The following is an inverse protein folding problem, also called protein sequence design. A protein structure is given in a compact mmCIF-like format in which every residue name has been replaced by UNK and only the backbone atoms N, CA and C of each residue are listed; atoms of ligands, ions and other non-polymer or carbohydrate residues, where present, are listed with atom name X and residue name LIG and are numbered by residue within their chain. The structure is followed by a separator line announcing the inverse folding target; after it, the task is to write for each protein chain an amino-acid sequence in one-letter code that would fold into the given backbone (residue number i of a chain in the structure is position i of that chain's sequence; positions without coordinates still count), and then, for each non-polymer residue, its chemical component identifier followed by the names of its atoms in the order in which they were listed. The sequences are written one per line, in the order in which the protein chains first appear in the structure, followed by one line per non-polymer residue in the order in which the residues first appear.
data_IF_340396760676
#
_entry.id   IF_340396760676
#
_cell.length_a   1.000
_cell.length_b   1.000
_cell.length_c   1.000
_cell.angle_alpha   90.00
_cell.angle_beta   90.00
_cell.angle_gamma   90.00
#
_symmetry.space_group_name_H-M   'P 1'
#
loop_
_entity.id
_entity.type
_entity.pdbx_description
1 polymer ?
#
# COMPACT_ATOMS: atom_id res chain seq x y z
N UNK A 1 22.62 -24.93 54.82
CA UNK A 1 22.24 -24.40 56.31
C UNK A 1 20.86 -23.83 56.51
N UNK A 2 19.80 -24.36 56.03
CA UNK A 2 18.66 -23.97 56.69
C UNK A 2 18.39 -25.18 58.21
N UNK A 3 18.61 -26.14 57.69
CA UNK A 3 18.50 -27.61 58.51
C UNK A 3 19.11 -27.49 59.53
N UNK A 4 20.39 -26.75 59.54
CA UNK A 4 21.52 -26.35 61.00
C UNK A 4 20.57 -25.76 61.52
N UNK A 5 19.58 -24.45 61.00
CA UNK A 5 19.02 -23.37 61.78
C UNK A 5 18.20 -24.04 62.76
N UNK A 6 17.20 -25.21 61.65
CA UNK A 6 16.20 -25.58 62.47
C UNK A 6 16.37 -26.24 63.96
N UNK A 7 17.58 -27.12 63.50
CA UNK A 7 18.16 -28.23 64.41
C UNK A 7 18.38 -27.67 65.54
N UNK A 8 18.13 -26.32 65.97
CA UNK A 8 19.12 -25.70 67.15
C UNK A 8 18.04 -24.89 67.74
N UNK A 9 17.09 -24.65 67.37
CA UNK A 9 15.27 -23.45 67.83
C UNK A 9 15.66 -24.26 69.00
N UNK A 10 15.41 -25.22 69.93
CA UNK A 10 14.55 -25.22 70.75
C UNK A 10 16.13 -24.55 71.75
N UNK A 11 17.18 -24.36 71.63
CA UNK A 11 18.29 -24.15 72.75
C UNK A 11 18.82 -22.58 72.79
N UNK A 12 17.97 -21.86 72.15
CA UNK A 12 18.72 -20.54 72.51
C UNK A 12 17.02 -19.18 71.81
N UNK A 13 16.67 -18.43 72.81
CA UNK A 13 15.73 -17.32 72.18
C UNK A 13 16.38 -15.92 71.40
N UNK A 14 16.89 -16.29 71.22
CA UNK A 14 18.03 -15.45 70.19
C UNK A 14 17.72 -15.88 68.58
N UNK A 15 16.97 -17.23 68.33
CA UNK A 15 16.47 -17.59 67.26
C UNK A 15 15.18 -17.10 66.47
N UNK A 16 14.14 -15.99 67.46
CA UNK A 16 13.20 -15.39 67.00
C UNK A 16 13.10 -14.11 66.15
N UNK A 17 14.77 -13.96 65.96
CA UNK A 17 14.94 -12.59 65.43
C UNK A 17 15.49 -13.14 63.68
N UNK A 18 15.84 -14.62 63.62
CA UNK A 18 15.72 -14.77 62.08
C UNK A 18 14.97 -15.62 62.05
N UNK A 19 13.50 -15.67 62.09
CA UNK A 19 12.43 -16.17 62.12
C UNK A 19 11.80 -14.90 61.42
N UNK A 20 11.99 -13.61 61.89
CA UNK A 20 11.22 -12.29 61.71
C UNK A 20 12.46 -12.20 59.45
N UNK A 21 13.76 -12.68 59.55
CA UNK A 21 14.11 -12.66 58.22
C UNK A 21 13.92 -13.51 57.51
N UNK A 22 13.05 -14.33 57.94
CA UNK A 22 12.75 -15.42 56.78
C UNK A 22 11.54 -14.94 56.88
N UNK A 23 10.10 -14.55 56.96
CA UNK A 23 9.14 -13.33 57.20
C UNK A 23 9.21 -12.27 56.38
N UNK A 24 10.31 -11.50 56.25
CA UNK A 24 10.65 -10.35 55.22
C UNK A 24 10.97 -11.43 54.18
N UNK A 25 11.63 -12.34 54.24
CA UNK A 25 12.03 -13.04 53.07
C UNK A 25 10.64 -13.89 52.22
N UNK A 26 10.06 -14.38 52.94
CA UNK A 26 8.75 -14.55 52.24
C UNK A 26 7.77 -13.51 51.98
N UNK A 27 7.26 -12.50 52.36
CA UNK A 27 7.17 -11.22 51.41
C UNK A 27 7.43 -10.81 50.36
N UNK A 28 8.99 -10.79 50.83
CA UNK A 28 10.04 -10.41 49.31
C UNK A 28 9.72 -11.09 48.26
N UNK A 29 9.78 -12.56 48.18
CA UNK A 29 9.44 -13.59 47.50
C UNK A 29 7.52 -13.46 46.76
N UNK A 30 6.70 -12.86 48.03
CA UNK A 30 5.18 -12.46 47.18
C UNK A 30 5.44 -11.37 46.50
N UNK A 31 6.34 -10.58 46.43
CA UNK A 31 6.13 -9.63 45.41
C UNK A 31 7.22 -10.35 43.88
N UNK A 32 7.80 -10.87 44.22
CA UNK A 32 8.60 -12.22 42.85
C UNK A 32 7.69 -12.06 42.06
N UNK A 33 6.43 -13.42 42.98
CA UNK A 33 5.65 -14.21 41.93
C UNK A 33 4.74 -13.35 42.18
N UNK A 34 4.29 -11.74 42.33
CA UNK A 34 3.29 -11.08 41.54
C UNK A 34 4.11 -10.57 40.21
N UNK A 35 5.33 -10.31 40.33
CA UNK A 35 5.95 -9.79 38.93
C UNK A 35 5.97 -10.86 38.00
N UNK A 36 6.25 -12.51 38.50
CA UNK A 36 6.12 -13.40 37.21
C UNK A 36 4.71 -13.29 36.66
N UNK A 37 3.76 -12.95 37.24
CA UNK A 37 2.12 -13.35 36.74
C UNK A 37 1.93 -11.91 36.17
N UNK A 38 3.03 -11.29 36.10
CA UNK A 38 2.31 -9.60 35.45
C UNK A 38 3.36 -9.85 33.83
N UNK A 39 4.28 -10.74 34.02
CA UNK A 39 5.27 -10.72 32.54
C UNK A 39 4.83 -12.08 31.83
N UNK A 40 4.01 -13.33 32.91
CA UNK A 40 3.08 -13.90 31.64
C UNK A 40 1.99 -13.23 31.27
N UNK A 41 1.38 -12.59 32.28
CA UNK A 41 0.40 -11.40 31.36
C UNK A 41 0.52 -10.56 30.56
N UNK A 42 1.49 -9.85 29.94
CA UNK A 42 2.35 -9.28 29.56
C UNK A 42 2.85 -10.34 27.80
N UNK A 43 3.03 -11.08 28.04
CA UNK A 43 3.74 -12.43 27.24
C UNK A 43 2.18 -12.95 26.49
N UNK A 44 1.09 -13.64 27.11
CA UNK A 44 -0.30 -13.88 27.11
C UNK A 44 -0.97 -12.54 26.14
N UNK A 45 -0.52 -11.44 26.19
CA UNK A 45 -1.25 -10.13 25.80
C UNK A 45 -0.46 -10.10 24.31
N UNK A 46 0.97 -10.17 24.31
CA UNK A 46 2.01 -9.99 23.22
C UNK A 46 1.84 -11.34 22.09
N UNK A 47 1.79 -11.78 23.03
CA UNK A 47 1.07 -13.19 21.56
C UNK A 47 -0.64 -13.34 20.89
N UNK A 48 -1.21 -12.51 22.48
CA UNK A 48 -2.49 -12.45 21.21
C UNK A 48 -2.84 -11.55 20.08
N UNK A 49 -1.63 -10.55 20.28
CA UNK A 49 -1.61 -9.86 19.31
C UNK A 49 -0.86 -10.22 17.90
N UNK A 50 0.01 -11.11 18.34
CA UNK A 50 0.69 -11.36 16.88
C UNK A 50 -0.11 -12.49 16.39
N UNK A 51 -1.22 -12.96 17.02
CA UNK A 51 -2.03 -14.22 16.45
C UNK A 51 -3.23 -13.27 15.33
N UNK A 52 -3.97 -12.40 15.45
CA UNK A 52 -4.42 -11.65 15.01
C UNK A 52 -4.29 -10.91 13.59
N UNK A 53 -2.16 -11.02 13.36
CA UNK A 53 -2.14 -10.18 12.09
C UNK A 53 -1.81 -10.83 10.96
N UNK A 54 -3.15 -10.80 10.19
CA UNK A 54 -2.47 -11.59 8.90
C UNK A 54 -0.86 -12.06 8.72
N UNK A 55 -0.83 -12.70 7.89
CA UNK A 55 0.28 -13.38 7.34
C UNK A 55 0.86 -12.10 6.49
N UNK A 56 2.22 -11.32 7.02
CA UNK A 56 2.73 -10.49 6.31
C UNK A 56 2.48 -10.38 4.88
N UNK A 57 3.00 -11.95 4.10
CA UNK A 57 2.98 -11.72 2.46
C UNK A 57 1.05 -11.68 2.04
N UNK A 58 -0.44 -11.84 2.99
CA UNK A 58 -1.25 -11.94 2.68
C UNK A 58 -1.91 -10.39 3.19
N UNK A 59 -1.35 -9.51 3.92
CA UNK A 59 -0.98 -7.94 3.88
C UNK A 59 -0.29 -7.43 2.61
N UNK A 60 0.78 -8.29 2.27
CA UNK A 60 1.54 -7.58 0.71
C UNK A 60 0.37 -7.64 -0.49
N UNK A 61 -0.83 -8.26 -0.77
CA UNK A 61 -0.75 -8.22 -2.11
C UNK A 61 -2.10 -7.32 -2.08
N UNK A 62 -1.66 -6.57 -3.44
CA UNK A 62 -2.66 -5.35 -3.57
C UNK A 62 -2.94 -5.56 -5.30
N UNK A 63 -3.93 -5.41 -5.44
CA UNK A 63 -4.54 -5.02 -7.38
C UNK A 63 -3.59 -3.93 -7.82
N UNK A 64 -2.95 -3.03 -7.00
CA UNK A 64 -2.00 -2.17 -7.21
C UNK A 64 -0.70 -3.02 -7.79
N UNK A 65 -0.18 -3.95 -7.62
CA UNK A 65 1.16 -4.61 -6.87
C UNK A 65 1.92 -5.51 -8.00
N UNK A 66 2.81 -5.24 -8.51
CA UNK A 66 3.23 -6.31 -9.67
C UNK A 66 3.74 -7.44 -10.09
N UNK A 67 3.75 -7.51 -8.37
CA UNK A 67 4.01 -9.12 -8.32
C UNK A 67 3.12 -9.53 -6.59
N UNK A 68 1.74 -10.02 -6.80
CA UNK A 68 0.46 -9.82 -6.09
C UNK A 68 1.10 -10.42 -4.57
N UNK A 69 1.49 -10.22 -3.07
CA UNK A 69 2.03 -10.84 -2.51
C UNK A 69 3.85 -10.67 -1.94
N UNK A 70 4.12 -9.95 -3.05
CA UNK A 70 5.50 -9.49 -3.16
C UNK A 70 6.37 -10.73 -3.57
N UNK A 71 7.97 -10.81 -2.82
CA UNK A 71 9.56 -11.27 -3.64
C UNK A 71 9.45 -12.33 -2.62
N UNK A 72 9.10 -12.16 -1.58
CA UNK A 72 8.98 -13.20 -0.15
C UNK A 72 9.62 -12.76 1.01
N UNK A 73 9.80 -12.85 2.41
CA UNK A 73 10.50 -12.71 3.39
C UNK A 73 11.00 -13.40 4.02
N UNK A 74 12.28 -13.09 4.69
CA UNK A 74 12.67 -13.57 5.75
C UNK A 74 13.83 -14.81 4.67
N UNK A 75 14.07 -16.27 4.80
CA UNK A 75 14.81 -17.01 4.36
C UNK A 75 14.37 -17.31 2.68
N UNK A 76 13.04 -17.12 2.17
CA UNK A 76 12.31 -17.07 1.25
C UNK A 76 12.01 -16.28 0.03
N UNK A 77 12.60 -15.06 0.57
CA UNK A 77 13.07 -13.65 -0.65
C UNK A 77 13.73 -14.49 -2.05
N UNK A 78 13.10 -14.08 -2.63
CA UNK A 78 13.97 -14.56 -3.89
C UNK A 78 13.56 -13.27 -5.36
N UNK A 79 14.50 -13.20 -5.88
CA UNK A 79 14.45 -12.35 -7.17
C UNK A 79 13.36 -13.83 -8.35
N UNK A 80 13.32 -14.54 -8.30
CA UNK A 80 12.92 -15.35 -8.96
C UNK A 80 11.42 -15.13 -8.76
N UNK A 81 10.59 -15.06 -7.59
CA UNK A 81 9.33 -14.22 -7.52
C UNK A 81 8.76 -13.58 -8.24
N UNK A 82 10.09 -12.39 -8.78
CA UNK A 82 9.55 -11.70 -10.01
C UNK A 82 9.74 -12.19 -11.10
N UNK A 83 10.97 -13.20 -11.28
CA UNK A 83 11.12 -13.21 -12.95
C UNK A 83 10.16 -14.05 -13.40
N UNK A 84 9.78 -15.36 -12.70
CA UNK A 84 8.80 -16.24 -13.39
C UNK A 84 7.69 -15.68 -13.81
N UNK A 85 6.72 -14.89 -12.88
CA UNK A 85 5.48 -14.01 -13.51
C UNK A 85 6.33 -12.67 -14.67
N UNK A 86 7.46 -12.12 -14.54
CA UNK A 86 7.94 -11.56 -15.82
C UNK A 86 8.25 -12.27 -16.73
N UNK A 87 8.54 -13.78 -17.15
CA UNK A 87 9.16 -14.47 -18.43
C UNK A 87 7.57 -14.89 -19.25
N UNK A 88 6.54 -15.24 -18.14
CA UNK A 88 5.52 -15.50 -18.05
C UNK A 88 4.65 -14.12 -18.54
N UNK A 89 5.03 -13.12 -18.80
CA UNK A 89 4.94 -11.65 -18.96
C UNK A 89 2.93 -11.43 -18.51
N UNK A 90 3.30 -12.28 -17.39
CA UNK A 90 1.73 -12.08 -15.90
C UNK A 90 1.57 -11.06 -16.26
N UNK A 91 0.25 -10.14 -16.14
CA UNK A 91 -0.53 -9.06 -16.27
C UNK A 91 0.43 -8.33 -17.08
N UNK A 92 1.41 -8.28 -18.02
CA UNK A 92 2.26 -7.17 -19.19
C UNK A 92 3.61 -6.69 -18.10
N UNK A 93 3.50 -7.26 -17.44
CA UNK A 93 5.45 -6.96 -16.88
C UNK A 93 6.34 -6.76 -17.49
N UNK A 94 6.63 -8.12 -18.09
CA UNK A 94 7.39 -8.24 -19.33
C UNK A 94 7.37 -6.76 -20.62
N UNK A 95 6.06 -6.14 -20.33
CA UNK A 95 5.93 -5.37 -21.65
C UNK A 95 6.59 -3.81 -20.90
N UNK A 96 5.92 -4.03 -19.65
CA UNK A 96 5.82 -3.10 -19.33
C UNK A 96 7.19 -2.45 -19.02
N UNK A 97 8.37 -3.71 -18.61
CA UNK A 97 9.78 -3.45 -18.61
C UNK A 97 10.46 -3.24 -19.82
N UNK A 98 9.65 -3.82 -20.99
CA UNK A 98 10.59 -3.46 -22.13
C UNK A 98 10.20 -1.86 -22.39
N UNK A 99 9.19 -1.32 -22.17
CA UNK A 99 8.53 -0.36 -22.42
C UNK A 99 9.68 0.82 -21.92
N UNK A 100 10.19 0.70 -20.58
CA UNK A 100 11.00 1.38 -19.72
C UNK A 100 12.64 0.66 -20.33
N UNK A 101 13.21 0.07 -21.28
CA UNK A 101 13.85 -0.49 -21.62
C UNK A 101 15.08 -1.07 -20.92
N UNK A 102 14.55 -1.49 -19.61
CA UNK A 102 15.21 -2.48 -18.77
C UNK A 102 15.21 -3.64 -19.02
N UNK A 103 16.04 -4.55 -18.91
CA UNK A 103 16.11 -5.56 -19.97
C UNK A 103 16.20 -7.04 -18.75
N UNK A 104 15.69 -7.87 -19.55
CA UNK A 104 15.60 -8.77 -18.37
C UNK A 104 17.16 -9.35 -17.54
N UNK A 105 18.20 -9.30 -18.49
CA UNK A 105 19.76 -9.49 -17.98
C UNK A 105 19.89 -8.49 -17.23
N UNK A 106 19.51 -7.51 -16.82
CA UNK A 106 19.93 -5.28 -15.73
C UNK A 106 18.73 -6.42 -14.86
N UNK A 107 17.72 -7.53 -14.78
CA UNK A 107 16.65 -7.23 -13.70
C UNK A 107 17.35 -8.43 -13.00
N UNK A 108 18.03 -9.69 -13.52
CA UNK A 108 19.02 -10.80 -12.98
C UNK A 108 20.06 -10.46 -12.24
N UNK A 109 20.32 -9.38 -12.63
CA UNK A 109 22.07 -9.00 -11.77
C UNK A 109 21.84 -8.06 -10.91
N UNK A 110 20.44 -7.52 -10.65
CA UNK A 110 19.96 -6.57 -9.35
C UNK A 110 19.97 -7.20 -8.10
N UNK A 111 21.07 -6.60 -6.83
CA UNK A 111 20.98 -7.10 -5.98
C UNK A 111 20.16 -6.67 -4.81
N UNK A 112 19.76 -7.72 -3.96
CA UNK A 112 18.84 -7.40 -2.79
C UNK A 112 19.66 -6.52 -1.75
N UNK A 113 19.09 -5.08 -1.37
CA UNK A 113 19.23 -4.01 -0.52
C UNK A 113 18.60 -3.31 -0.07
N UNK A 114 18.28 -2.49 0.79
CA UNK A 114 17.50 -1.42 1.20
C UNK A 114 17.94 0.42 0.17
N UNK A 115 17.19 1.01 0.50
CA UNK A 115 17.01 2.49 -0.29
C UNK A 115 16.42 3.38 0.01
N UNK A 116 16.94 4.78 0.29
CA UNK A 116 15.94 5.72 0.91
C UNK A 116 15.11 5.97 -0.33
N UNK A 117 13.57 6.73 -0.11
CA UNK A 117 12.86 6.42 -1.15
C UNK A 117 13.32 8.29 -2.16
N UNK A 118 13.15 9.26 -1.54
CA UNK A 118 13.58 10.40 -1.87
C UNK A 118 13.01 10.93 -2.81
N UNK A 119 13.40 11.43 -4.15
CA UNK A 119 12.49 11.63 -5.27
C UNK A 119 12.14 10.54 -6.56
N UNK A 120 12.40 9.22 -5.65
CA UNK A 120 11.79 8.04 -7.05
C UNK A 120 10.35 8.27 -7.32
N UNK A 121 10.19 7.40 -8.20
CA UNK A 121 8.66 7.18 -8.54
C UNK A 121 8.57 5.54 -8.24
N UNK A 122 7.42 5.11 -7.57
CA UNK A 122 7.27 3.90 -7.57
C UNK A 122 6.11 3.43 -8.82
N UNK A 123 5.84 2.08 -9.53
CA UNK A 123 4.91 2.04 -10.27
C UNK A 123 3.95 0.80 -10.02
N UNK A 124 2.89 1.46 -10.26
CA UNK A 124 2.05 0.11 -9.98
C UNK A 124 0.71 0.02 -11.01
N UNK A 125 -0.44 -0.87 -11.17
CA UNK A 125 -1.47 -0.94 -12.27
C UNK A 125 -2.64 0.02 -11.44
N UNK A 126 -2.75 0.50 -10.05
CA UNK A 126 -3.80 1.00 -9.52
C UNK A 126 -4.06 2.95 -9.62
N UNK A 127 -4.22 3.89 -9.75
CA UNK A 127 -4.54 4.82 -9.58
C UNK A 127 -4.39 5.42 -8.26
N UNK A 128 -3.37 5.99 -7.40
CA UNK A 128 -3.81 6.37 -6.20
C UNK A 128 -3.95 7.67 -6.14
N UNK A 129 -3.22 8.76 -6.95
CA UNK A 129 -3.25 10.16 -6.67
C UNK A 129 -3.61 11.06 -7.94
N UNK A 130 -3.98 12.01 -7.67
CA UNK A 130 -4.51 12.93 -9.29
C UNK A 130 -2.96 13.54 -9.97
N UNK A 131 -3.46 13.89 -11.20
CA UNK A 131 -2.31 14.62 -11.92
C UNK A 131 -1.59 15.37 -11.06
N UNK A 132 -2.63 16.09 -10.78
CA UNK A 132 -2.16 17.58 -9.70
C UNK A 132 -0.80 17.47 -8.67
N UNK A 133 -1.21 15.86 -8.16
CA UNK A 133 -0.13 15.62 -7.13
C UNK A 133 0.86 14.90 -7.02
N UNK A 134 1.25 14.91 -8.70
CA UNK A 134 2.48 14.22 -9.66
C UNK A 134 2.42 13.18 -10.35
N UNK A 135 1.04 12.20 -9.87
CA UNK A 135 0.91 10.85 -10.59
C UNK A 135 0.87 11.21 -12.26
N UNK A 136 1.58 10.27 -12.88
CA UNK A 136 2.04 10.14 -13.88
C UNK A 136 1.06 8.40 -14.77
N UNK A 137 0.29 8.96 -15.48
CA UNK A 137 -0.10 7.93 -16.63
C UNK A 137 0.57 7.13 -17.27
N UNK A 138 1.35 6.21 -17.58
CA UNK A 138 2.00 5.60 -18.49
C UNK A 138 1.34 4.59 -19.32
N UNK A 139 1.15 5.04 -20.36
CA UNK A 139 0.10 4.31 -21.31
C UNK A 139 1.46 3.45 -22.11
N UNK A 140 1.62 2.14 -21.70
CA UNK A 140 2.46 1.12 -22.37
C UNK A 140 1.91 0.72 -24.03
N UNK A 141 2.65 0.68 -24.69
CA UNK A 141 2.19 0.42 -26.27
C UNK A 141 2.86 -0.63 -26.67
N UNK A 142 2.70 -1.62 -27.21
CA UNK A 142 3.52 -2.80 -27.90
C UNK A 142 4.71 -2.06 -28.69
N UNK A 143 5.12 -2.61 -29.77
CA UNK A 143 5.91 -2.95 -30.58
C UNK A 143 5.10 -2.22 -32.05
N UNK A 144 4.40 -2.22 -32.25
CA UNK A 144 3.16 -1.77 -33.51
C UNK A 144 2.17 -0.63 -33.12
N UNK A 145 2.33 0.17 -31.64
CA UNK A 145 1.85 0.99 -31.35
C UNK A 145 0.52 0.86 -30.58
N UNK A 146 0.26 -0.77 -30.59
CA UNK A 146 -1.00 -0.61 -29.84
C UNK A 146 -1.17 -0.77 -28.37
N UNK A 147 -2.38 -0.45 -27.81
CA UNK A 147 -2.42 -0.67 -26.00
C UNK A 147 -2.18 -1.64 -25.62
N UNK A 148 -1.63 -1.70 -24.70
CA UNK A 148 -1.31 -2.59 -23.60
C UNK A 148 -1.81 -2.24 -22.24
N UNK A 149 -1.45 -1.59 -21.97
CA UNK A 149 -1.76 -1.84 -19.87
C UNK A 149 -1.00 -0.25 -19.97
N UNK A 150 -2.21 0.44 -18.83
CA UNK A 150 -1.93 1.48 -17.70
C UNK A 150 -0.90 1.02 -16.88
N UNK A 151 0.19 1.85 -16.67
CA UNK A 151 0.30 1.35 -15.28
C UNK A 151 0.69 3.02 -14.66
N UNK A 152 1.00 3.27 -13.42
CA UNK A 152 0.97 4.69 -12.89
C UNK A 152 2.18 5.00 -11.92
N UNK A 153 3.13 6.10 -12.41
CA UNK A 153 4.34 6.17 -11.76
C UNK A 153 3.77 7.17 -11.07
N UNK A 154 4.34 7.05 -9.74
CA UNK A 154 3.71 8.57 -8.20
C UNK A 154 5.30 8.36 -7.67
N UNK A 155 5.36 9.55 -7.34
CA UNK A 155 6.07 10.11 -6.18
C UNK A 155 6.60 9.10 -4.85
N UNK A 156 7.08 8.76 -4.41
CA UNK A 156 7.23 7.88 -3.48
C UNK A 156 6.94 8.82 -1.91
N UNK A 157 7.11 9.90 -2.02
CA UNK A 157 7.03 10.79 -1.00
C UNK A 157 5.46 11.11 -0.42
N UNK A 158 4.43 10.97 -1.38
CA UNK A 158 2.95 10.52 -1.38
C UNK A 158 2.49 9.25 -0.61
N UNK A 159 3.12 8.49 -0.21
CA UNK A 159 2.81 7.18 0.30
C UNK A 159 3.39 7.69 1.99
N UNK A 160 3.31 8.67 2.34
CA UNK A 160 4.62 9.29 3.85
C UNK A 160 5.72 8.70 3.96
N UNK A 161 6.54 8.36 2.73
CA UNK A 161 7.84 7.98 2.54
C UNK A 161 9.10 8.98 2.95
N UNK A 162 9.41 9.04 3.86
CA UNK A 162 10.86 10.29 4.30
C UNK A 162 12.05 10.07 4.20
N UNK A 163 13.04 10.91 4.50
CA UNK A 163 14.70 10.35 4.03
C UNK A 163 15.17 9.78 5.21
N UNK A 164 14.13 9.09 6.33
CA UNK A 164 14.73 8.04 6.94
C UNK A 164 13.99 6.86 7.04
N UNK A 165 13.04 6.57 5.87
CA UNK A 165 11.90 5.25 5.47
C UNK A 165 13.39 4.55 4.68
N UNK A 166 13.06 3.11 4.87
CA UNK A 166 14.06 2.24 4.33
C UNK A 166 13.44 0.94 3.54
N UNK A 167 13.42 1.41 2.27
CA UNK A 167 12.79 0.48 1.20
C UNK A 167 13.30 -0.28 0.59
N UNK A 168 12.98 -1.77 0.71
CA UNK A 168 13.75 -2.81 0.67
C UNK A 168 13.47 -3.79 -0.52
N UNK A 169 14.26 -4.51 -1.38
CA UNK A 169 14.28 -4.90 -2.56
C UNK A 169 15.57 -5.16 -3.40
N UNK A 170 15.07 -5.22 -4.76
CA UNK A 170 16.17 -5.46 -5.69
C UNK A 170 16.61 -3.96 -6.30
N UNK A 171 17.77 -3.78 -6.38
CA UNK A 171 18.48 -2.57 -7.02
C UNK A 171 19.28 -2.73 -7.71
N UNK A 172 19.04 -2.19 -9.22
CA UNK A 172 20.31 -2.77 -10.41
C UNK A 172 20.26 -1.36 -11.15
N UNK A 173 21.20 -1.61 -12.61
CA UNK A 173 21.47 -0.50 -13.10
C UNK A 173 20.73 -0.75 -14.70
N UNK A 174 20.41 0.07 -15.12
CA UNK A 174 19.61 0.32 -16.95
C UNK A 174 20.45 1.12 -17.65
N UNK A 175 21.14 0.28 -18.70
CA UNK A 175 21.98 1.13 -19.61
C UNK A 175 20.81 2.28 -19.86
N UNK A 176 19.41 2.09 -20.18
CA UNK A 176 18.51 3.28 -20.65
C UNK A 176 17.94 3.78 -19.73
N UNK A 177 17.34 3.34 -18.52
CA UNK A 177 16.63 3.81 -17.64
C UNK A 177 17.73 4.26 -16.49
N UNK A 178 19.13 4.20 -16.14
CA UNK A 178 19.94 4.24 -15.16
C UNK A 178 19.56 3.30 -14.20
N UNK A 179 19.71 4.36 -13.27
CA UNK A 179 18.96 3.17 -11.50
C UNK A 179 17.75 2.78 -11.44
N UNK A 180 17.56 1.95 -11.01
CA UNK A 180 16.17 1.00 -10.89
C UNK A 180 15.85 0.70 -9.82
N UNK A 181 14.99 -0.49 -8.89
CA UNK A 181 14.55 -1.27 -7.95
C UNK A 181 13.63 -2.03 -7.96
N UNK A 182 13.40 -3.25 -7.51
CA UNK A 182 12.21 -3.70 -7.60
C UNK A 182 11.30 -4.20 -6.15
N UNK A 183 10.45 -3.57 -5.49
CA UNK A 183 10.20 -3.39 -4.03
C UNK A 183 9.92 -5.07 -3.61
N UNK A 184 10.74 -5.17 -2.74
CA UNK A 184 10.41 -6.64 -2.20
C UNK A 184 8.88 -6.71 -1.95
N UNK A 185 7.85 -5.63 -1.31
CA UNK A 185 6.62 -6.09 -1.23
C UNK A 185 5.51 -6.30 -1.79
N UNK A 186 5.78 -5.89 -2.62
CA UNK A 186 4.93 -5.91 -4.19
C UNK A 186 5.55 -5.99 -5.92
N UNK A 187 7.10 -6.16 -5.58
CA UNK A 187 7.56 -6.70 -6.75
C UNK A 187 7.58 -5.32 -7.58
N UNK A 188 6.99 -4.00 -7.32
CA UNK A 188 6.54 -2.51 -7.99
C UNK A 188 7.76 -2.68 -8.58
N UNK A 189 7.85 -1.87 -9.75
CA UNK A 189 8.95 -1.15 -10.66
C UNK A 189 9.28 -0.03 -9.86
N UNK A 190 10.25 0.48 -9.29
CA UNK A 190 11.06 1.77 -8.66
C UNK A 190 12.01 2.60 -9.52
N UNK A 191 11.76 4.45 -10.46
CA UNK A 191 12.32 4.38 -11.04
C UNK A 191 12.84 5.80 -10.51
N UNK A 192 13.78 6.49 -11.37
CA UNK A 192 13.85 8.22 -11.04
C UNK A 192 13.34 9.12 -11.73
N UNK A 193 12.96 8.48 -12.89
CA UNK A 193 12.34 8.74 -14.46
C UNK A 193 11.50 8.40 -14.85
N UNK A 194 10.53 8.97 -15.90
CA UNK A 194 10.02 8.02 -16.71
C UNK A 194 10.17 8.31 -17.94
N UNK A 195 10.40 7.02 -18.76
CA UNK A 195 10.95 6.96 -20.11
C UNK A 195 10.01 8.49 -20.68
N UNK A 196 10.40 9.03 -22.10
CA UNK A 196 10.01 9.86 -22.68
C UNK A 196 8.83 9.39 -23.44
N UNK A 197 7.66 9.69 -24.03
CA UNK A 197 6.03 9.17 -24.74
C UNK A 197 6.85 8.88 -26.26
N UNK A 198 7.31 8.17 -27.00
CA UNK A 198 7.23 7.53 -28.14
C UNK A 198 6.85 8.58 -28.77
N UNK A 199 7.71 9.34 -29.86
CA UNK A 199 6.78 10.36 -30.79
C UNK A 199 5.30 9.53 -31.08
N UNK A 200 4.46 10.52 -31.77
CA UNK A 200 3.43 10.18 -32.54
C UNK A 200 3.74 9.50 -33.66
N UNK A 201 3.26 8.82 -34.38
CA UNK A 201 3.29 8.86 -35.70
C UNK A 201 3.24 9.86 -36.98
N UNK A 202 3.95 10.49 -37.62
CA UNK A 202 3.78 12.16 -38.09
C UNK A 202 3.29 11.75 -38.98
N UNK A 203 1.90 12.09 -39.15
CA UNK A 203 0.98 11.43 -40.55
C UNK A 203 1.90 11.94 -41.79
N UNK A 204 1.46 10.92 -43.04
CA UNK A 204 2.62 10.60 -43.83
C UNK A 204 2.13 12.21 -44.71
N UNK A 205 3.65 12.97 -44.96
CA UNK A 205 3.30 14.30 -45.73
C UNK A 205 2.59 14.05 -46.94
N UNK A 206 1.72 15.15 -46.99
CA UNK A 206 1.15 15.05 -48.10
C UNK A 206 2.10 15.31 -49.33
N UNK A 207 2.17 14.44 -50.83
CA UNK A 207 3.34 14.72 -51.54
C UNK A 207 2.62 16.17 -52.16
N UNK A 208 3.95 17.16 -52.20
CA UNK A 208 4.06 18.61 -52.51
C UNK A 208 3.96 18.30 -54.03
N UNK A 209 3.12 18.79 -54.85
CA UNK A 209 3.35 18.84 -56.14
C UNK A 209 4.21 19.18 -56.57
N UNK A 210 4.75 18.09 -57.91
CA UNK A 210 5.68 18.37 -58.19
C UNK A 210 5.54 19.90 -59.47
N UNK A 211 6.58 20.52 -59.03
CA UNK A 211 6.71 21.63 -60.28
C UNK A 211 6.43 21.49 -61.71
N UNK A 212 5.44 22.09 -62.45
CA UNK A 212 5.02 22.29 -63.46
C UNK A 212 6.08 22.85 -64.32
N UNK A 213 6.67 22.22 -65.37
CA UNK A 213 8.05 22.65 -66.09
C UNK A 213 7.89 23.99 -66.76
N UNK A 214 8.48 24.85 -67.62
CA UNK A 214 8.20 26.33 -67.61
C UNK A 214 7.55 26.13 -69.48
N UNK A 215 6.66 26.86 -69.10
CA UNK A 215 5.95 27.31 -70.63
C UNK A 215 6.56 29.26 -70.62
N UNK A 216 7.21 29.90 -71.69
CA UNK A 216 7.03 31.03 -72.33
C UNK A 216 6.99 30.75 -73.45
N UNK A 217 6.44 31.41 -74.35
CA UNK A 217 6.31 32.87 -74.19
C UNK A 217 4.98 33.78 -74.44
N UNK A 218 4.59 34.74 -73.69
CA UNK A 218 3.86 35.58 -73.34
C UNK A 218 3.26 35.98 -75.63
N UNK A 219 1.59 36.24 -75.01
CA UNK A 219 1.04 37.71 -75.69
C UNK A 219 0.44 37.89 -74.64
N UNK A 220 -0.17 39.62 -74.26
CA UNK A 220 -1.24 40.76 -73.78
C UNK A 220 -1.37 40.83 -72.54
N UNK A 221 -1.46 41.78 -72.08
CA UNK A 221 -1.85 41.66 -71.20
C UNK A 221 -3.30 41.65 -70.37
N UNK A 222 -3.33 40.96 -69.11
CA UNK A 222 -4.65 40.57 -68.27
C UNK A 222 -5.00 40.98 -67.05
N UNK A 223 -6.35 42.35 -67.37
CA UNK A 223 -6.42 43.19 -66.27
C UNK A 223 -6.04 42.02 -64.32
N UNK A 224 -6.14 43.26 -63.65
CA UNK A 224 -5.82 43.01 -62.67
C UNK A 224 -6.52 41.59 -61.71
N UNK A 225 -5.76 40.67 -61.58
CA UNK A 225 -6.70 39.83 -61.07
C UNK A 225 -6.93 40.15 -59.42
N UNK A 226 -8.57 40.39 -58.78
CA UNK A 226 -9.23 40.63 -57.31
C UNK A 226 -8.27 39.43 -56.55
N UNK A 227 -7.37 40.08 -55.47
CA UNK A 227 -7.12 38.93 -54.98
C UNK A 227 -7.92 38.13 -53.77
N UNK A 228 -8.23 37.06 -54.65
CA UNK A 228 -8.98 35.70 -54.05
C UNK A 228 -8.94 35.87 -52.31
N UNK A 229 -10.06 35.88 -51.70
CA UNK A 229 -9.93 35.83 -50.54
C UNK A 229 -9.38 34.50 -49.80
N UNK A 230 -8.09 34.38 -48.87
CA UNK A 230 -7.31 33.59 -48.02
C UNK A 230 -8.08 32.86 -47.47
N UNK A 231 -8.93 31.57 -47.74
CA UNK A 231 -9.57 30.73 -46.77
C UNK A 231 -9.02 31.19 -45.27
N UNK A 232 -10.55 30.91 -44.46
CA UNK A 232 -9.94 31.05 -42.78
C UNK A 232 -9.35 29.67 -42.76
N UNK A 233 -8.30 30.32 -42.17
CA UNK A 233 -7.34 29.16 -41.49
C UNK A 233 -7.88 27.94 -40.99
N UNK A 234 -8.30 26.75 -41.37
CA UNK A 234 -9.44 25.90 -40.35
C UNK A 234 -8.00 25.75 -39.05
N UNK A 235 -9.19 26.22 -37.98
CA UNK A 235 -8.65 25.51 -36.38
C UNK A 235 -7.72 23.92 -36.67
N UNK A 236 -6.82 23.96 -36.40
CA UNK A 236 -6.12 22.76 -35.57
C UNK A 236 -7.02 22.18 -34.75
N UNK A 237 -7.41 20.53 -35.28
CA UNK A 237 -8.02 20.00 -34.49
C UNK A 237 -7.35 19.60 -33.17
N UNK A 238 -7.78 20.16 -31.88
CA UNK A 238 -7.69 19.70 -30.35
C UNK A 238 -8.28 18.99 -29.64
N UNK A 239 -8.33 17.75 -29.78
CA UNK A 239 -9.14 17.16 -28.45
C UNK A 239 -8.31 17.43 -27.03
N UNK A 240 -9.51 17.72 -26.44
CA UNK A 240 -8.99 18.29 -24.59
C UNK A 240 -10.12 17.76 -23.87
N UNK A 241 -9.92 16.84 -23.06
CA UNK A 241 -10.77 16.07 -22.11
C UNK A 241 -10.82 16.54 -20.60
N UNK A 242 -10.97 17.70 -19.89
CA UNK A 242 -11.16 17.88 -18.86
C UNK A 242 -12.23 16.57 -18.02
N UNK A 243 -11.39 16.15 -16.77
CA UNK A 243 -12.37 14.96 -16.03
C UNK A 243 -12.25 15.85 -14.52
N UNK A 244 -13.45 15.74 -14.34
CA UNK A 244 -13.37 16.21 -12.13
C UNK A 244 -14.35 15.09 -12.00
N UNK A 245 -14.24 15.06 -10.42
CA UNK A 245 -15.23 14.42 -9.72
C UNK A 245 -15.51 15.27 -8.55
N UNK A 246 -16.81 14.68 -7.54
CA UNK A 246 -17.22 15.30 -6.12
C UNK A 246 -17.66 13.93 -5.57
N UNK A 247 -17.87 14.17 -4.02
CA UNK A 247 -18.62 12.81 -3.90
C UNK A 247 -19.52 14.03 -2.63
N UNK A 248 -20.25 13.47 -1.75
CA UNK A 248 -21.64 13.96 -0.58
C UNK A 248 -21.85 12.64 0.01
N UNK A 249 -21.70 13.24 1.37
CA UNK A 249 -22.26 11.55 2.39
C UNK A 249 -24.06 12.39 1.86
N UNK A 250 -24.75 11.62 1.68
CA UNK A 250 -26.54 12.01 1.94
C UNK A 250 -26.99 11.20 3.07
N UNK A 251 -26.07 10.81 4.05
CA UNK A 251 -26.73 10.22 5.32
C UNK A 251 -26.16 10.98 6.37
N UNK A 252 -25.20 12.21 5.90
CA UNK A 252 -24.95 13.69 6.58
C UNK A 252 -25.62 14.67 6.47
N UNK A 253 -27.08 14.50 5.46
CA UNK A 253 -27.00 16.06 5.11
C UNK A 253 -26.71 16.38 3.37
N UNK A 254 -26.34 15.45 2.76
CA UNK A 254 -25.57 15.89 1.51
C UNK A 254 -24.83 16.81 1.80
N UNK A 255 -23.74 16.80 2.43
CA UNK A 255 -22.55 17.27 2.68
C UNK A 255 -21.44 17.13 1.53
N UNK A 256 -20.55 17.64 1.42
CA UNK A 256 -19.10 17.04 0.96
C UNK A 256 -18.75 16.40 1.85
N UNK A 257 -18.31 15.16 0.96
CA UNK A 257 -17.65 13.60 1.78
C UNK A 257 -16.47 14.44 2.27
N UNK A 258 -15.61 14.75 1.39
CA UNK A 258 -14.06 15.08 1.52
C UNK A 258 -13.94 15.90 2.79
N UNK A 259 -15.10 16.56 3.54
CA UNK A 259 -15.19 17.51 4.68
C UNK A 259 -15.83 16.54 5.78
N UNK A 260 -16.42 15.93 5.85
CA UNK A 260 -16.42 15.10 6.83
C UNK A 260 -16.44 13.32 6.98
N UNK A 261 -16.00 12.76 7.87
CA UNK A 261 -15.54 11.83 8.31
C UNK A 261 -17.00 10.37 8.28
N UNK A 262 -16.90 9.38 7.15
CA UNK A 262 -17.60 8.54 6.99
C UNK A 262 -18.15 7.59 8.16
N UNK A 263 -19.01 7.04 8.34
CA UNK A 263 -19.35 6.40 9.49
C UNK A 263 -19.72 5.00 9.36
N UNK A 264 -20.01 3.90 9.50
CA UNK A 264 -20.53 3.02 9.48
C UNK A 264 -21.99 3.18 8.97
N UNK A 265 -22.39 2.07 7.92
CA UNK A 265 -23.93 2.31 6.82
C UNK A 265 -24.07 3.46 6.37
N UNK A 266 -23.09 4.40 6.25
CA UNK A 266 -23.10 6.12 5.73
C UNK A 266 -23.50 5.47 4.08
N UNK A 267 -24.17 6.30 3.10
CA UNK A 267 -24.48 6.68 2.02
C UNK A 267 -23.10 7.58 1.01
N UNK A 268 -22.77 7.27 0.43
CA UNK A 268 -22.07 8.09 0.01
C UNK A 268 -22.00 7.91 -1.70
N UNK A 269 -22.25 9.37 -2.35
CA UNK A 269 -22.90 9.50 -3.74
C UNK A 269 -21.69 10.32 -4.38
N UNK A 270 -20.64 9.47 -5.19
CA UNK A 270 -19.59 9.93 -6.16
C UNK A 270 -20.70 10.93 -7.37
N UNK A 271 -20.14 11.87 -7.67
CA UNK A 271 -20.48 12.00 -9.04
C UNK A 271 -19.00 12.66 -10.26
N UNK A 272 -19.16 11.92 -11.46
CA UNK A 272 -17.98 12.06 -12.25
C UNK A 272 -18.20 13.02 -13.16
N UNK A 273 -17.64 13.27 -13.74
CA UNK A 273 -17.83 14.93 -15.30
C UNK A 273 -16.62 14.80 -16.02
N UNK A 274 -16.86 14.34 -17.36
CA UNK A 274 -16.05 14.45 -18.74
C UNK A 274 -16.52 15.50 -19.44
N UNK A 275 -15.67 16.73 -19.60
CA UNK A 275 -16.21 17.55 -20.32
C UNK A 275 -14.81 18.20 -21.78
N UNK A 276 -15.31 17.93 -23.04
CA UNK A 276 -14.41 18.29 -23.89
C UNK A 276 -14.60 19.84 -23.79
N UNK A 277 -13.21 20.23 -23.45
CA UNK A 277 -13.34 21.53 -23.56
C UNK A 277 -12.09 21.82 -24.84
N UNK A 278 -11.92 20.67 -25.93
CA UNK A 278 -11.59 20.95 -27.12
C UNK A 278 -12.23 21.41 -28.38
N UNK A 279 -11.52 21.80 -29.70
CA UNK A 279 -12.51 21.96 -30.74
C UNK A 279 -12.92 20.66 -31.92
N UNK A 280 -13.01 19.62 -31.10
CA UNK A 280 -12.76 18.58 -32.30
C UNK A 280 -13.72 17.14 -31.40
N UNK A 281 -14.37 16.83 -31.93
CA UNK A 281 -15.38 15.63 -31.36
C UNK A 281 -14.31 14.63 -30.77
N UNK A 282 -14.32 13.97 -29.44
CA UNK A 282 -13.68 13.38 -28.74
C UNK A 282 -14.29 12.14 -28.19
N UNK A 283 -13.88 10.51 -28.04
CA UNK A 283 -14.14 9.48 -27.65
C UNK A 283 -13.73 9.56 -26.19
N UNK A 284 -14.92 9.29 -25.17
CA UNK A 284 -14.03 9.10 -23.72
C UNK A 284 -14.18 7.80 -23.08
N UNK A 285 -13.26 6.89 -22.46
CA UNK A 285 -13.66 5.84 -21.69
C UNK A 285 -13.82 6.63 -20.24
N UNK A 286 -15.56 6.39 -19.96
CA UNK A 286 -15.55 6.53 -18.62
C UNK A 286 -15.37 5.19 -17.64
N UNK A 287 -14.40 5.45 -16.78
CA UNK A 287 -13.91 3.93 -15.89
C UNK A 287 -13.68 4.47 -14.53
N UNK A 288 -13.95 4.22 -13.49
CA UNK A 288 -13.59 4.24 -12.63
C UNK A 288 -13.05 3.03 -11.20
N UNK A 289 -11.58 3.21 -10.93
CA UNK A 289 -11.26 2.06 -9.91
C UNK A 289 -11.77 2.27 -8.35
N UNK A 290 -12.39 1.17 -8.14
CA UNK A 290 -12.89 1.23 -6.35
C UNK A 290 -12.13 0.53 -5.41
N UNK A 291 -11.41 0.03 -6.06
CA UNK A 291 -10.02 -0.96 -5.10
C UNK A 291 -10.73 -0.44 -3.61
N UNK A 292 -9.43 0.48 -3.82
CA UNK A 292 -9.98 1.81 -2.35
C UNK A 292 -11.05 1.84 -1.94
N UNK A 293 -12.11 1.97 -2.42
CA UNK A 293 -13.30 3.12 -1.61
C UNK A 293 -14.15 1.19 -1.22
N UNK A 294 -13.95 0.18 -2.12
CA UNK A 294 -14.46 -0.90 -1.48
C UNK A 294 -13.82 -1.54 -0.64
N UNK A 295 -12.87 -1.39 -0.09
CA UNK A 295 -12.19 -1.69 1.77
C UNK A 295 -12.67 -1.41 2.80
N UNK A 296 -13.76 -0.75 2.34
CA UNK A 296 -14.42 -0.10 3.66
C UNK A 296 -16.23 0.16 2.96
N UNK A 297 -16.55 -0.14 1.95
CA UNK A 297 -17.93 -0.32 1.37
C UNK A 297 -18.46 -0.96 0.39
N UNK A 298 -19.69 -1.13 0.33
CA UNK A 298 -20.40 -1.73 -0.56
C UNK A 298 -20.75 -0.61 -2.01
N UNK A 299 -20.51 -1.32 -3.07
CA UNK A 299 -21.64 -0.82 -4.26
C UNK A 299 -22.59 -1.02 -4.37
N UNK A 300 -23.50 0.13 -4.02
CA UNK A 300 -25.33 -0.10 -4.26
C UNK A 300 -26.00 0.54 -4.76
N UNK A 301 -25.66 1.22 -5.80
CA UNK A 301 -25.43 1.47 -7.11
C UNK A 301 -24.93 1.55 -7.94
N UNK A 302 -24.93 1.38 -9.05
CA UNK A 302 -23.87 1.28 -10.39
C UNK A 302 -24.07 2.40 -11.30
N UNK A 303 -25.10 3.06 -11.39
CA UNK A 303 -25.18 4.45 -12.07
C UNK A 303 -25.00 3.94 -13.62
N UNK A 304 -25.74 2.71 -13.50
CA UNK A 304 -25.89 2.18 -15.55
C UNK A 304 -24.47 1.96 -15.82
N UNK A 305 -23.38 1.93 -14.89
CA UNK A 305 -22.47 1.12 -15.12
C UNK A 305 -22.37 -0.22 -14.86
N UNK A 306 -21.23 -0.92 -15.70
CA UNK A 306 -20.55 -2.92 -14.85
C UNK A 306 -19.94 -2.74 -14.37
N UNK A 307 -19.74 -3.48 -13.24
CA UNK A 307 -18.91 -3.74 -11.96
C UNK A 307 -18.00 -4.73 -12.61
N UNK A 308 -16.84 -5.00 -12.75
CA UNK A 308 -16.06 -5.54 -12.91
C UNK A 308 -15.50 -6.42 -11.58
N UNK A 309 -15.96 -7.14 -11.00
CA UNK A 309 -15.89 -7.73 -9.23
C UNK A 309 -14.28 -8.07 -9.54
N UNK A 310 -13.31 -8.17 -10.22
CA UNK A 310 -12.14 -8.97 -10.15
C UNK A 310 -11.15 -7.63 -10.33
N UNK A 311 -11.70 -7.10 -11.49
CA UNK A 311 -10.81 -5.91 -11.62
C UNK A 311 -10.98 -4.78 -10.28
N UNK A 312 -12.79 -4.70 -9.51
CA UNK A 312 -12.82 -3.56 -9.06
C UNK A 312 -13.38 -2.41 -9.78
N UNK A 313 -13.64 -2.36 -10.76
CA UNK A 313 -13.31 -1.59 -11.74
C UNK A 313 -14.74 -1.16 -11.99
N UNK A 314 -15.37 0.03 -12.57
CA UNK A 314 -16.70 0.32 -12.97
C UNK A 314 -16.66 0.78 -14.00
N UNK A 315 -17.53 0.15 -15.23
CA UNK A 315 -16.80 1.14 -16.54
C UNK A 315 -18.40 1.34 -17.32
N UNK A 316 -18.57 2.43 -18.06
CA UNK A 316 -19.54 2.79 -18.72
C UNK A 316 -19.22 2.60 -19.93
N UNK A 317 -19.93 2.52 -20.94
CA UNK A 317 -20.30 2.40 -22.52
C UNK A 317 -19.47 4.07 -23.10
N UNK A 318 -18.82 3.59 -23.61
CA UNK A 318 -17.48 5.24 -24.42
C UNK A 318 -18.81 6.40 -25.19
N UNK A 319 -18.43 7.55 -24.13
CA UNK A 319 -19.32 8.76 -24.92
C UNK A 319 -18.31 9.30 -26.25
N UNK A 320 -19.28 9.40 -26.78
CA UNK A 320 -18.83 10.75 -28.13
C UNK A 320 -18.89 12.01 -27.33
N UNK A 321 -18.37 12.87 -26.86
CA UNK A 321 -18.21 14.52 -26.74
C UNK A 321 -18.12 15.20 -27.70
N UNK A 322 -19.27 16.05 -28.43
CA UNK A 322 -19.11 17.23 -29.09
C UNK A 322 -18.06 18.23 -28.53
N UNK A 323 -17.64 19.46 -29.21
CA UNK A 323 -17.10 20.51 -28.80
C UNK A 323 -17.42 21.18 -27.67
N UNK A 324 -17.20 21.37 -26.54
CA UNK A 324 -18.21 22.28 -25.58
C UNK A 324 -19.15 21.60 -24.42
N UNK A 325 -19.69 20.12 -25.07
CA UNK A 325 -20.72 18.98 -25.00
C UNK A 325 -20.23 18.09 -22.93
N UNK A 326 -20.04 17.64 -22.28
CA UNK A 326 -20.35 16.70 -21.25
C UNK A 326 -21.03 15.97 -21.29
N UNK A 327 -20.32 14.82 -19.93
CA UNK A 327 -21.29 13.72 -19.68
C UNK A 327 -20.80 13.09 -18.44
N UNK A 328 -21.66 13.31 -17.86
CA UNK A 328 -21.75 13.13 -15.91
C UNK A 328 -22.56 11.34 -15.62
N UNK A 329 -21.83 10.76 -14.89
CA UNK A 329 -21.96 9.53 -14.22
C UNK A 329 -22.04 9.67 -12.62
N UNK A 330 -22.80 8.96 -12.01
CA UNK A 330 -23.26 9.07 -10.68
C UNK A 330 -23.21 8.09 -10.18
N UNK A 331 -22.62 7.08 -9.25
CA UNK A 331 -22.64 5.84 -8.66
C UNK A 331 -22.55 5.77 -6.98
N UNK A 332 -23.37 5.10 -6.28
CA UNK A 332 -23.31 5.02 -4.57
C UNK A 332 -22.84 3.75 -4.18
N UNK A 333 -21.92 3.93 -3.10
CA UNK A 333 -21.37 3.44 -2.33
C UNK A 333 -22.36 3.23 -0.92
N UNK A 334 -21.90 2.53 0.09
CA UNK A 334 -22.41 2.18 1.17
C UNK A 334 -21.78 1.49 2.24
N UNK A 335 -21.04 2.84 3.21
CA UNK A 335 -19.76 2.20 4.31
C UNK A 335 -20.66 1.02 4.75
N UNK A 336 -19.60 -0.08 5.12
CA UNK A 336 -20.06 -1.28 6.06
C UNK A 336 -20.53 -1.29 7.13
N UNK A 337 -21.76 -1.83 7.90
CA UNK A 337 -22.02 -1.61 8.81
C UNK A 337 -21.02 -2.21 10.11
N UNK A 338 -19.97 -2.76 9.63
CA UNK A 338 -18.92 -2.78 10.52
C UNK A 338 -17.58 -2.51 9.92
N UNK A 339 -16.62 -1.31 10.19
CA UNK A 339 -15.56 -1.25 9.51
C UNK A 339 -14.31 -2.10 9.59
N UNK A 340 -13.76 -3.00 8.70
CA UNK A 340 -12.26 -3.59 9.16
C UNK A 340 -11.76 -3.17 9.86
N UNK A 341 -11.09 -4.12 11.09
CA UNK A 341 -9.57 -3.80 11.51
C UNK A 341 -8.45 -4.64 10.89
N UNK A 342 -8.90 -4.73 9.78
CA UNK A 342 -8.06 -5.08 8.59
C UNK A 342 -6.49 -4.04 8.82
N UNK A 343 -5.34 -4.57 9.20
CA UNK A 343 -4.25 -4.01 8.73
C UNK A 343 -3.94 -3.24 8.04
N UNK A 344 -2.68 -1.86 8.00
CA UNK A 344 -2.61 -1.35 6.60
C UNK A 344 -1.75 -2.48 5.84
N UNK A 345 -2.11 -1.93 4.75
CA UNK A 345 -1.62 -2.96 3.30
C UNK A 345 0.13 -2.87 3.65
N UNK A 346 0.90 -3.88 3.59
CA UNK A 346 2.05 -4.08 3.23
C UNK A 346 3.09 -3.37 2.32
N UNK A 347 2.20 -3.60 0.84
CA UNK A 347 2.62 -3.87 -0.34
C UNK A 347 2.26 -2.22 -1.36
N UNK A 348 1.23 -1.65 -0.67
CA UNK A 348 0.40 -0.40 -0.80
C UNK A 348 -0.32 0.38 0.47
N UNK A 349 0.88 0.97 0.95
CA UNK A 349 0.73 1.85 2.33
C UNK A 349 -0.91 2.89 1.95
N UNK A 350 -1.67 3.02 0.91
CA UNK A 350 -2.62 3.53 0.37
C UNK A 350 -3.90 2.72 0.92
N UNK A 351 -4.17 1.17 1.30
CA UNK A 351 -4.77 0.03 1.36
C UNK A 351 -4.74 -0.15 3.26
N UNK A 352 -5.87 -0.25 2.89
CA UNK A 352 -6.83 0.08 4.41
C UNK A 352 -6.09 0.86 5.54
N UNK A 353 -5.76 2.26 5.04
CA UNK A 353 -5.48 3.33 6.07
C UNK A 353 -6.75 4.22 6.87
N UNK A 354 -7.99 3.60 6.62
CA UNK A 354 -9.13 4.82 7.22
C UNK A 354 -9.53 6.25 6.31
N UNK A 355 -8.66 5.50 5.12
CA UNK A 355 -9.30 6.54 3.94
C UNK A 355 -9.65 6.04 2.62
N UNK A 356 -10.89 6.44 2.53
CA UNK A 356 -10.68 6.42 0.99
C UNK A 356 -10.59 7.49 -0.19
N UNK A 357 -9.66 6.33 -0.82
CA UNK A 357 -9.73 7.56 -2.01
C UNK A 357 -9.67 7.05 -3.78
N UNK A 358 -10.24 8.05 -4.56
CA UNK A 358 -11.15 8.02 -5.60
C UNK A 358 -11.02 9.01 -6.08
N UNK A 359 -10.22 8.54 -7.77
CA UNK A 359 -9.35 9.91 -8.83
C UNK A 359 -10.65 9.09 -9.60
N UNK A 360 -10.51 10.42 -10.50
CA UNK A 360 -10.92 10.36 -11.70
C UNK A 360 -10.80 12.36 -12.12
N UNK A 361 -9.81 12.56 -12.98
CA UNK A 361 -9.16 13.79 -12.94
C UNK A 361 -8.33 14.63 -12.19
N UNK A 362 -9.42 14.57 -10.84
CA UNK A 362 -9.10 14.94 -9.58
C UNK A 362 -9.43 13.90 -8.38
N UNK A 363 -8.82 13.99 -7.37
CA UNK A 363 -9.07 13.24 -6.25
C UNK A 363 -10.28 13.20 -5.38
N UNK A 364 -10.84 12.70 -4.49
CA UNK A 364 -11.79 12.45 -3.80
C UNK A 364 -11.50 11.66 -2.63
N UNK A 365 -11.18 12.48 -1.52
CA UNK A 365 -10.42 11.95 -0.35
C UNK A 365 -11.58 11.82 0.95
N UNK A 366 -12.06 10.97 1.45
CA UNK A 366 -12.99 10.97 3.00
C UNK A 366 -12.24 9.91 3.44
N UNK A 367 -12.91 10.63 4.79
CA UNK A 367 -11.79 9.82 6.08
C UNK A 367 -12.75 8.84 6.21
N UNK A 368 -12.81 7.93 7.11
CA UNK A 368 -13.65 6.76 7.72
C UNK A 368 -13.61 6.78 9.30
N UNK A 369 -14.33 6.40 9.71
CA UNK A 369 -14.10 6.35 10.99
C UNK A 369 -13.92 4.71 11.74
N UNK A 370 -12.47 4.53 11.47
CA UNK A 370 -11.80 3.29 12.30
C UNK A 370 -11.98 2.89 13.36
N UNK A 371 -11.88 1.78 14.33
CA UNK A 371 -11.58 1.69 15.35
C UNK A 371 -10.54 1.97 15.88
N UNK A 372 -10.51 1.96 17.13
CA UNK A 372 -9.01 2.50 18.19
C UNK A 372 -8.05 1.48 18.35
N UNK A 373 -7.94 0.54 17.86
CA UNK A 373 -7.02 -0.67 17.59
C UNK A 373 -6.15 0.02 16.71
N UNK A 374 -6.39 0.38 15.48
CA UNK A 374 -6.37 0.44 14.16
C UNK A 374 -5.97 1.84 13.98
N UNK A 375 -5.97 2.91 15.05
CA UNK A 375 -5.25 3.86 15.23
C UNK A 375 -3.74 3.64 15.83
N UNK A 376 -4.02 2.86 16.51
CA UNK A 376 -2.54 2.65 17.06
C UNK A 376 -1.58 2.26 16.59
N UNK A 377 -2.52 1.39 15.86
CA UNK A 377 -1.19 0.53 14.28
C UNK A 377 -1.04 1.42 13.95
N UNK A 378 -1.19 2.63 13.26
CA UNK A 378 -0.67 3.48 12.56
C UNK A 378 0.27 4.27 13.32
N UNK A 379 0.09 4.52 14.50
CA UNK A 379 0.82 5.19 15.67
C UNK A 379 2.02 4.28 15.99
N UNK A 380 1.97 3.69 16.11
CA UNK A 380 3.03 2.40 16.45
C UNK A 380 3.40 1.56 14.96
N UNK A 381 4.28 2.48 14.05
CA UNK A 381 4.49 1.75 12.94
C UNK A 381 5.37 0.73 13.02
N UNK A 382 6.25 0.16 14.13
CA UNK A 382 6.93 -0.72 14.60
C UNK A 382 6.85 -0.91 15.70
N UNK A 383 6.18 -1.96 16.52
CA UNK A 383 6.36 -2.84 16.93
C UNK A 383 7.87 -4.00 16.82
N UNK A 384 8.92 -3.82 17.34
CA UNK A 384 9.82 -4.21 17.00
C UNK A 384 9.63 -5.76 16.12
N UNK A 385 9.59 -5.65 14.54
CA UNK A 385 9.57 -7.28 14.25
C UNK A 385 10.20 -8.35 14.86
N UNK A 386 9.97 -9.23 15.39
CA UNK A 386 10.43 -10.34 16.37
C UNK A 386 10.32 -11.59 14.98
N UNK A 387 11.26 -11.29 13.76
CA UNK A 387 11.03 -12.56 13.24
C UNK A 387 11.52 -13.95 13.97
N UNK A 388 11.72 -14.93 13.52
CA UNK A 388 11.35 -16.07 13.98
C UNK A 388 12.41 -16.25 15.41
N UNK A 389 13.65 -15.79 14.67
CA UNK A 389 15.03 -15.52 15.63
C UNK A 389 14.36 -15.26 17.07
N UNK A 390 14.15 -13.78 16.68
CA UNK A 390 13.27 -13.17 17.80
C UNK A 390 12.49 -13.49 18.94
N UNK A 391 11.49 -14.08 18.13
CA UNK A 391 10.20 -15.31 18.96
C UNK A 391 11.07 -15.89 19.59
N UNK A 392 11.93 -16.78 18.98
CA UNK A 392 13.04 -17.82 19.97
C UNK A 392 13.40 -17.31 21.06
N UNK A 393 14.26 -16.09 20.60
CA UNK A 393 15.03 -15.68 21.71
C UNK A 393 13.78 -14.92 22.90
N UNK A 394 12.77 -14.28 23.01
CA UNK A 394 11.66 -14.10 23.75
C UNK A 394 10.70 -15.28 24.03
N UNK A 395 10.72 -16.24 23.78
CA UNK A 395 9.80 -17.55 23.84
C UNK A 395 10.61 -18.13 25.19
N UNK A 396 12.45 -18.08 24.93
CA UNK A 396 13.70 -18.73 25.66
C UNK A 396 13.10 -17.83 26.65
N UNK A 397 13.32 -16.47 26.99
CA UNK A 397 13.43 -15.63 28.13
C UNK A 397 12.01 -15.79 28.83
N UNK A 398 10.94 -15.83 28.18
CA UNK A 398 9.51 -16.30 28.63
C UNK A 398 9.77 -17.23 29.50
N UNK A 399 10.21 -18.46 28.57
CA UNK A 399 10.40 -20.10 29.28
C UNK A 399 11.20 -20.23 30.21
N UNK A 400 12.50 -19.93 30.51
CA UNK A 400 13.75 -19.24 31.03
C UNK A 400 13.26 -18.42 32.77
N UNK A 401 12.44 -18.10 32.68
CA UNK A 401 11.91 -17.33 33.52
C UNK A 401 11.01 -18.10 34.72
N UNK A 402 10.19 -18.53 33.41
CA UNK A 402 8.95 -19.66 34.38
C UNK A 402 9.34 -20.67 34.97
N UNK A 403 10.56 -21.34 34.23
CA UNK A 403 10.92 -22.41 34.75
C UNK A 403 12.15 -21.84 36.21
N UNK A 404 12.49 -20.71 35.81
CA UNK A 404 12.93 -20.26 37.58
C UNK A 404 12.20 -19.73 38.46
N UNK A 405 10.71 -19.45 38.06
CA UNK A 405 9.83 -19.29 39.16
C UNK A 405 9.22 -20.49 39.50
N UNK A 406 9.19 -21.70 38.51
CA UNK A 406 8.51 -22.90 38.99
C UNK A 406 9.30 -23.51 39.76
N UNK A 407 10.87 -23.66 39.39
CA UNK A 407 11.96 -24.56 40.40
C UNK A 407 11.89 -23.48 41.92
N UNK A 408 11.89 -22.62 42.12
CA UNK A 408 11.36 -21.41 42.89
C UNK A 408 10.88 -22.29 43.83
N UNK A 409 9.37 -22.32 43.25
CA UNK A 409 8.16 -22.39 44.23
C UNK A 409 8.22 -23.84 44.59
N UNK A 410 9.37 -24.77 43.37
CA UNK A 410 9.00 -25.59 44.14
C UNK A 410 9.87 -26.58 45.46
N UNK A 411 11.34 -25.55 45.12
CA UNK A 411 12.56 -25.42 46.51
C UNK A 411 11.84 -24.85 47.37
N UNK A 412 10.61 -23.72 47.75
CA UNK A 412 9.84 -22.87 49.07
C UNK A 412 8.75 -24.05 49.72
N UNK A 413 8.56 -24.93 48.54
CA UNK A 413 7.57 -26.15 49.10
C UNK A 413 8.23 -26.93 49.90
N UNK A 414 9.41 -27.52 49.59
CA UNK A 414 9.79 -28.47 49.94
C UNK A 414 10.79 -28.03 51.21
N UNK A 415 11.24 -27.04 51.30
CA UNK A 415 11.38 -26.09 52.85
C UNK A 415 10.60 -26.36 53.70
N UNK A 416 8.87 -25.68 53.49
CA UNK A 416 7.83 -25.61 54.16
C UNK A 416 7.47 -27.05 54.63
N UNK A 417 7.21 -28.06 53.43
CA UNK A 417 7.10 -29.26 54.09
C UNK A 417 8.11 -29.82 54.59
N UNK A 418 9.57 -29.82 55.03
CA UNK A 418 10.43 -29.84 56.13
C UNK A 418 10.16 -29.40 57.26
N UNK A 419 9.79 -27.96 57.22
CA UNK A 419 9.78 -27.32 58.77
C UNK A 419 8.75 -27.98 58.90
N UNK A 420 7.12 -28.49 58.25
CA UNK A 420 6.27 -29.24 58.79
C UNK A 420 6.27 -30.55 59.17
N UNK A 421 7.09 -31.18 58.85
CA UNK A 421 7.76 -32.35 59.02
C UNK A 421 8.51 -32.35 60.67
N UNK A 422 9.57 -31.61 60.13
CA UNK A 422 10.38 -31.18 61.40
C UNK A 422 9.47 -30.88 62.88
N UNK A 423 8.31 -30.17 63.06
CA UNK A 423 7.43 -29.47 63.94
C UNK A 423 6.75 -30.61 64.57
N UNK A 424 6.22 -31.47 63.53
CA UNK A 424 5.22 -32.70 63.79
C UNK A 424 5.66 -34.12 64.62
N UNK A 425 6.62 -34.03 63.89
CA UNK A 425 7.65 -35.52 64.29
C UNK A 425 8.27 -35.36 65.84
N UNK A 426 8.09 -34.07 66.46
CA UNK A 426 9.03 -34.25 67.77
C UNK A 426 10.17 -34.18 68.06
N UNK A 427 11.21 -34.40 66.69
CA UNK A 427 12.50 -34.01 66.25
C UNK A 427 13.02 -32.73 66.49
N UNK A 428 13.08 -32.10 67.62
CA UNK A 428 13.37 -31.05 68.12
C UNK A 428 14.80 -31.10 69.50
#
# INVERSE_FOLDING_TARGET
MFRKIISNLSFSPALVGQLGFYAKRIRKEETTRRLGLVFVALALIVQSLAVFQPSESANASNQNDFVSGGLGLGSNKSLNNFLRPYDANSRHIKDVMNYTGITRQEIASAKYTSWAPGNKLSWGYQSRFSAAQGEKVVKVTGPSGNAIVNVYARPMTLYGYNSNSKIYGWVGQSAKMGWFAIMQDCGNLVTTKVPPVPPKPVPPKVPTPKPTPPKTPTPKPVPPKVPTPVPPKVPTPIEKIVQSKSAVNTSQGLVDASTVTANENDQIKYTITAKNSGNTQATVKLEEQLADVLEYSTLTDNGGGTFNQTEKTLVWPDVKLAPGSEATRTFVVRMLATIPATAQGASDPSSFNCIMTNVFGNDVTINVNCSTPKVIEQAVSELPTTGPTENMIFAGVVLSSATYFYARTRQVKQEVRLIRRSLNTGTI
#
